data_IF_091104380476
#
_entry.id   IF_091104380476
#
_cell.length_a   1.000
_cell.length_b   1.000
_cell.length_c   1.000
_cell.angle_alpha   90.00
_cell.angle_beta   90.00
_cell.angle_gamma   90.00
#
_symmetry.space_group_name_H-M   'P 1'
#
loop_
_entity.id
_entity.type
_entity.pdbx_description
1 polymer ?
#
# COMPACT_ATOMS: atom_id res chain seq x y z
N UNK A 1 -6.53 6.47 6.49
CA UNK A 1 -5.96 6.35 7.24
C UNK A 1 -5.72 4.93 7.39
N UNK A 2 -4.36 4.72 8.90
CA UNK A 2 -3.96 3.09 8.62
C UNK A 2 -5.09 2.29 8.60
N UNK A 3 -5.96 2.59 9.65
CA UNK A 3 -7.00 1.46 9.94
C UNK A 3 -7.92 1.65 8.66
N UNK A 4 -8.20 2.28 8.18
CA UNK A 4 -8.76 2.29 6.59
C UNK A 4 -7.90 1.11 5.89
N UNK A 5 -6.62 1.38 5.47
CA UNK A 5 -5.83 0.87 4.80
C UNK A 5 -5.73 -0.84 5.31
N UNK A 6 -5.87 -0.70 6.79
CA UNK A 6 -5.72 -2.17 7.53
C UNK A 6 -7.27 -3.10 6.45
N UNK A 7 -8.40 -2.15 6.73
CA UNK A 7 -9.42 -2.92 6.38
C UNK A 7 -9.25 -3.52 4.99
N UNK A 8 -8.61 -2.75 3.70
CA UNK A 8 -8.53 -3.33 2.67
C UNK A 8 -7.65 -4.48 2.48
N UNK A 9 -6.15 -4.32 3.27
CA UNK A 9 -5.53 -5.51 3.61
C UNK A 9 -6.02 -6.67 4.01
N UNK A 10 -6.81 -6.78 5.01
CA UNK A 10 -7.35 -7.32 5.48
C UNK A 10 -8.73 -8.23 4.30
N UNK A 11 -9.46 -7.44 3.53
CA UNK A 11 -9.70 -7.92 2.04
C UNK A 11 -9.31 -8.31 1.34
N UNK A 12 -7.95 -8.41 0.98
CA UNK A 12 -7.14 -8.66 -0.39
C UNK A 12 -6.71 -10.12 0.28
N UNK A 13 -6.71 -9.91 1.76
CA UNK A 13 -6.19 -11.40 2.18
C UNK A 13 -7.08 -12.39 2.16
N UNK A 14 -8.31 -11.96 2.30
CA UNK A 14 -9.18 -12.96 2.20
C UNK A 14 -10.18 -13.16 0.64
N UNK A 15 -9.60 -12.49 -0.30
CA UNK A 15 -9.51 -12.77 -1.40
C UNK A 15 -8.82 -13.99 -2.15
N UNK A 16 -10.02 -14.39 -2.98
CA UNK A 16 -9.95 -15.73 -3.91
C UNK A 16 -8.35 -15.73 -4.82
N UNK A 17 -7.97 -14.62 -5.18
CA UNK A 17 -6.04 -14.19 -5.69
C UNK A 17 -5.76 -14.64 -4.42
N UNK A 18 -5.46 -14.40 -3.93
CA UNK A 18 -4.30 -14.71 -2.35
C UNK A 18 -3.14 -14.30 -2.51
N UNK A 19 -2.87 -13.13 -3.86
CA UNK A 19 -1.64 -12.11 -3.99
C UNK A 19 -2.06 -10.71 -3.86
N UNK A 20 -1.52 -9.62 -3.32
CA UNK A 20 -1.14 -8.63 -3.94
C UNK A 20 0.02 -7.62 -4.64
N UNK A 21 -0.15 -7.02 -5.61
CA UNK A 21 0.85 -6.81 -6.12
C UNK A 21 0.77 -5.14 -6.20
N UNK A 22 1.89 -4.71 -6.17
CA UNK A 22 1.92 -3.15 -5.61
C UNK A 22 2.88 -2.33 -6.47
N UNK A 23 3.05 -1.77 -7.49
CA UNK A 23 3.68 -1.15 -8.10
C UNK A 23 3.39 0.42 -8.43
N UNK A 24 4.90 0.66 -7.89
CA UNK A 24 5.73 2.12 -7.70
C UNK A 24 6.28 2.67 -8.58
N UNK A 25 6.09 4.10 -9.20
CA UNK A 25 6.48 4.22 -10.61
C UNK A 25 7.95 5.04 -10.14
N UNK A 26 8.98 4.91 -11.32
CA UNK A 26 9.76 5.98 -11.16
C UNK A 26 10.14 7.34 -11.48
N UNK A 27 10.88 7.98 -11.39
CA UNK A 27 10.81 9.71 -11.79
C UNK A 27 10.00 10.60 -12.28
N UNK A 28 9.54 9.61 -13.72
CA UNK A 28 8.27 9.74 -14.32
C UNK A 28 6.94 9.01 -14.54
N UNK A 29 6.79 8.57 -13.02
CA UNK A 29 5.59 8.08 -12.05
C UNK A 29 5.42 6.20 -13.51
N UNK A 30 3.93 6.19 -13.67
CA UNK A 30 3.69 4.96 -14.20
C UNK A 30 3.31 4.74 -15.03
N UNK A 31 3.64 4.29 -15.91
CA UNK A 31 2.78 4.26 -17.66
C UNK A 31 1.22 4.22 -17.82
N UNK A 32 0.18 4.45 -18.42
CA UNK A 32 -0.99 4.83 -18.44
C UNK A 32 -1.56 3.53 -18.14
N UNK A 33 -0.57 2.49 -19.07
CA UNK A 33 -1.54 1.36 -18.99
C UNK A 33 -1.48 0.15 -17.98
N UNK A 34 -0.24 1.07 -16.87
CA UNK A 34 -0.63 0.34 -15.51
C UNK A 34 -1.62 0.70 -14.77
N UNK A 35 -1.74 1.84 -14.83
CA UNK A 35 -2.49 2.51 -14.01
C UNK A 35 -3.96 2.27 -14.16
N UNK A 36 -4.35 1.49 -15.74
CA UNK A 36 -5.52 1.58 -16.20
C UNK A 36 -5.79 0.14 -16.06
N UNK A 37 -4.75 -1.14 -15.61
CA UNK A 37 -4.75 -2.43 -15.30
C UNK A 37 -5.20 -2.26 -13.78
N UNK A 38 -4.60 -1.51 -12.88
CA UNK A 38 -4.62 -1.52 -11.29
C UNK A 38 -5.76 -1.93 -10.70
N UNK A 39 -6.28 -2.18 -10.19
CA UNK A 39 -7.68 -2.64 -9.25
C UNK A 39 -8.01 -1.76 -8.54
N UNK A 40 -6.97 -0.99 -7.57
CA UNK A 40 -6.43 0.32 -6.55
C UNK A 40 -5.63 1.11 -6.80
N UNK A 41 -6.34 2.28 -6.36
CA UNK A 41 -4.84 3.54 -6.60
C UNK A 41 -4.94 3.71 -4.97
N UNK A 42 -3.43 3.90 -4.71
CA UNK A 42 -3.66 4.34 -3.10
C UNK A 42 -2.52 5.47 -3.29
N UNK A 43 -3.22 6.65 -2.61
CA UNK A 43 -2.08 7.62 -2.38
C UNK A 43 -1.67 7.87 -1.10
N UNK A 44 -0.45 8.21 -1.00
CA UNK A 44 0.83 8.14 0.32
C UNK A 44 0.73 9.46 0.67
N UNK A 45 0.31 10.55 0.15
CA UNK A 45 0.43 11.85 0.88
C UNK A 45 0.02 12.65 -0.91
N UNK A 46 -0.03 14.10 -0.47
CA UNK A 46 -0.42 15.05 -1.74
C UNK A 46 1.18 15.61 -2.24
N UNK A 47 2.38 15.27 -1.47
CA UNK A 47 3.21 15.63 -1.96
C UNK A 47 4.07 14.71 -2.71
N UNK A 48 4.89 14.69 -3.60
CA UNK A 48 6.08 13.83 -4.22
C UNK A 48 7.19 13.42 -3.43
N UNK A 49 6.79 12.27 -3.35
CA UNK A 49 8.25 11.30 -3.08
C UNK A 49 8.94 10.92 -3.99
N UNK A 50 10.40 10.57 -3.42
CA UNK A 50 11.40 10.11 -4.28
C UNK A 50 10.81 8.67 -4.28
N UNK A 51 10.92 8.05 -5.38
CA UNK A 51 10.28 6.58 -5.81
C UNK A 51 10.63 5.39 -4.36
N UNK A 52 11.95 5.80 -4.09
CA UNK A 52 12.74 4.98 -3.01
C UNK A 52 12.24 5.51 -1.36
N UNK A 53 11.98 6.44 -1.08
CA UNK A 53 11.34 6.94 0.17
C UNK A 53 9.41 6.26 0.37
N UNK A 54 9.29 6.46 -1.24
CA UNK A 54 7.44 6.12 -1.41
C UNK A 54 7.87 4.47 -1.17
N UNK A 55 8.93 3.58 -1.58
CA UNK A 55 8.54 2.31 -1.29
C UNK A 55 8.60 2.05 0.26
N UNK A 56 9.63 2.52 0.65
CA UNK A 56 9.99 2.75 2.43
C UNK A 56 8.43 2.74 3.14
N UNK A 57 7.70 3.84 2.78
CA UNK A 57 6.35 4.02 3.52
C UNK A 57 5.55 3.30 3.36
N UNK A 58 5.46 2.23 2.25
CA UNK A 58 4.54 1.50 1.66
C UNK A 58 4.96 0.32 2.55
N UNK A 59 5.97 -0.34 2.58
CA UNK A 59 6.41 -1.05 3.24
C UNK A 59 6.01 -1.32 5.11
N UNK A 60 6.27 0.64 5.89
CA UNK A 60 5.76 0.55 6.85
C UNK A 60 4.79 0.57 7.21
N UNK A 61 3.84 1.15 6.10
CA UNK A 61 2.32 1.31 5.72
C UNK A 61 1.66 -0.49 6.43
N UNK A 62 2.15 -1.02 5.60
CA UNK A 62 2.00 -2.84 5.41
C UNK A 62 2.15 -3.13 6.64
N UNK A 63 3.57 -3.06 7.35
CA UNK A 63 3.50 -3.47 8.81
C UNK A 63 2.64 -2.83 10.17
N UNK A 64 2.37 -1.61 9.91
CA UNK A 64 1.35 -0.76 10.78
C UNK A 64 0.25 -1.43 10.49
N UNK A 65 -0.28 -2.05 9.21
CA UNK A 65 -1.36 -2.68 9.09
C UNK A 65 -1.37 -3.95 9.77
N UNK A 66 -0.25 -4.53 9.26
CA UNK A 66 -0.47 -6.25 10.10
C UNK A 66 -0.38 -6.47 11.66
N UNK A 67 0.26 -5.00 12.56
CA UNK A 67 0.08 -4.82 13.43
C UNK A 67 -1.45 -4.02 14.08
N UNK A 68 -2.45 -3.37 13.21
CA UNK A 68 -3.30 -3.27 13.22
C UNK A 68 -4.29 -4.75 13.46
N UNK A 69 -4.48 -5.54 12.45
CA UNK A 69 -5.07 -6.58 12.36
C UNK A 69 -4.75 -8.00 13.43
N UNK A 70 -3.66 -8.06 13.88
CA UNK A 70 -3.03 -8.64 14.75
C UNK A 70 -2.87 -8.39 16.15
N UNK A 71 -3.56 -6.87 16.47
CA UNK A 71 -3.72 -6.56 18.02
C UNK A 71 -2.13 -6.31 18.35
N UNK A 72 -1.03 -6.36 17.95
CA UNK A 72 0.26 -6.15 18.30
C UNK A 72 0.33 -4.65 18.41
N UNK A 73 0.47 -4.57 19.55
CA UNK A 73 1.27 -2.99 19.91
C UNK A 73 2.40 -2.55 18.74
N UNK A 74 2.02 -1.32 18.06
CA UNK A 74 2.61 -0.65 17.12
C UNK A 74 3.43 0.73 18.03
N UNK A 75 4.21 0.41 18.16
CA UNK A 75 5.54 1.20 18.90
C UNK A 75 4.64 2.41 19.27
N UNK A 76 4.28 2.60 20.28
CA UNK A 76 3.23 3.02 21.62
C UNK A 76 2.42 2.36 22.17
#
# INVERSE_FOLDING_TARGET
>A
TTAALARRVAGWRESVAGRLWLAIGGADGLAPAVVARADERLSLSPLTLPHELARLVVVEQLYRCHCVLTGHPYHH
#
